data_IF_115208189732
#
_entry.id   IF_115208189732
#
_cell.length_a   1.000
_cell.length_b   1.000
_cell.length_c   1.000
_cell.angle_alpha   90.00
_cell.angle_beta   90.00
_cell.angle_gamma   90.00
#
_symmetry.space_group_name_H-M   'P 1'
#
loop_
_entity.id
_entity.type
_entity.pdbx_description
1 polymer ?
#
# COMPACT_ATOMS: atom_id res chain seq x y z
N UNK A 1 -6.79 43.17 21.41
CA UNK A 1 -8.04 42.54 21.93
C UNK A 1 -7.21 41.14 21.78
N UNK A 2 -7.14 40.61 22.63
CA UNK A 2 -6.92 38.93 23.34
C UNK A 2 -8.40 38.56 23.12
N UNK A 3 -8.66 37.98 22.19
CA UNK A 3 -9.69 36.86 21.98
C UNK A 3 -9.94 36.11 23.24
N UNK A 4 -10.93 36.13 24.19
CA UNK A 4 -10.81 35.62 25.62
C UNK A 4 -11.84 34.44 25.04
N UNK A 5 -11.03 33.36 25.05
CA UNK A 5 -11.95 32.30 24.54
C UNK A 5 -12.95 31.28 25.87
N UNK A 6 -14.10 30.80 25.01
CA UNK A 6 -14.91 30.55 26.68
C UNK A 6 -13.93 29.06 27.46
N UNK A 7 -14.57 28.98 28.14
CA UNK A 7 -13.30 27.97 29.18
C UNK A 7 -13.51 26.51 29.22
N UNK A 8 -14.78 25.70 28.27
CA UNK A 8 -14.86 24.84 27.97
C UNK A 8 -14.04 24.59 25.99
N UNK A 9 -13.38 25.91 25.62
CA UNK A 9 -12.89 25.63 24.08
C UNK A 9 -12.07 24.93 24.23
N UNK A 10 -10.91 24.65 25.13
CA UNK A 10 -9.75 24.06 24.78
C UNK A 10 -10.49 22.40 24.90
N UNK A 11 -11.12 22.05 26.10
CA UNK A 11 -11.79 20.90 26.23
C UNK A 11 -12.69 19.78 24.52
N UNK A 12 -12.89 20.85 24.32
CA UNK A 12 -14.02 20.59 22.90
C UNK A 12 -12.90 20.72 21.77
N UNK A 13 -12.10 21.35 21.78
CA UNK A 13 -10.96 21.38 20.60
C UNK A 13 -9.96 19.63 20.72
N UNK A 14 -9.46 19.70 22.13
CA UNK A 14 -8.99 18.37 22.24
C UNK A 14 -9.83 17.07 22.12
N UNK A 15 -11.04 17.03 22.21
CA UNK A 15 -12.48 16.15 22.10
C UNK A 15 -12.51 15.78 20.52
N UNK A 16 -12.63 16.86 19.77
CA UNK A 16 -12.78 16.70 18.19
C UNK A 16 -11.29 16.48 17.25
N UNK A 17 -10.05 17.00 18.11
CA UNK A 17 -8.66 16.59 17.31
C UNK A 17 -8.67 14.95 17.84
N UNK A 18 -8.58 14.88 18.63
CA UNK A 18 -9.13 13.29 19.24
C UNK A 18 -9.64 12.14 18.86
N UNK A 19 -11.06 12.97 17.95
CA UNK A 19 -11.85 12.17 17.37
C UNK A 19 -11.29 11.84 15.84
N UNK A 20 -10.68 13.10 15.13
CA UNK A 20 -10.31 13.75 14.02
C UNK A 20 -9.12 12.25 14.12
N UNK A 21 -8.35 12.49 14.77
CA UNK A 21 -6.77 11.38 14.90
C UNK A 21 -7.36 9.88 14.26
N UNK A 22 -8.18 9.82 15.11
CA UNK A 22 -8.88 8.36 15.17
C UNK A 22 -9.91 8.06 13.65
N UNK A 23 -10.06 8.81 13.56
CA UNK A 23 -11.10 8.51 11.94
C UNK A 23 -10.13 8.67 10.71
N UNK A 24 -8.96 9.42 11.19
CA UNK A 24 -7.59 9.26 10.17
C UNK A 24 -7.03 8.09 9.79
N UNK A 25 -6.92 7.45 11.32
CA UNK A 25 -6.47 6.14 11.12
C UNK A 25 -7.10 5.43 10.18
N UNK A 26 -8.25 4.99 11.13
CA UNK A 26 -9.09 4.10 10.63
C UNK A 26 -9.25 4.40 8.67
N UNK A 27 -9.02 5.45 8.30
CA UNK A 27 -9.16 5.84 6.74
C UNK A 27 -7.76 5.52 6.32
N UNK A 28 -6.87 5.85 6.99
CA UNK A 28 -5.09 5.74 6.60
C UNK A 28 -5.41 3.74 6.56
N UNK A 29 -5.65 2.90 7.44
CA UNK A 29 -5.78 1.34 7.52
C UNK A 29 -6.21 0.76 6.44
N UNK A 30 -7.92 1.43 5.81
CA UNK A 30 -8.31 0.75 4.89
C UNK A 30 -7.59 1.46 3.42
N UNK A 31 -7.61 2.55 3.06
CA UNK A 31 -6.39 2.65 2.12
C UNK A 31 -5.37 1.79 2.33
N UNK A 32 -4.35 1.66 2.83
CA UNK A 32 -3.46 0.76 2.70
C UNK A 32 -3.91 -0.41 2.46
N UNK A 33 -4.66 -1.50 2.73
CA UNK A 33 -5.02 -2.29 2.66
C UNK A 33 -5.77 -2.61 1.25
N UNK A 34 -6.48 -1.73 0.62
CA UNK A 34 -6.73 -1.54 -0.61
C UNK A 34 -5.13 -1.24 -1.62
N UNK A 35 -4.44 -0.48 -1.20
CA UNK A 35 -3.36 -0.12 -1.88
C UNK A 35 -2.44 -1.75 -2.06
N UNK A 36 -2.24 -2.41 -0.79
CA UNK A 36 -1.39 -3.52 -0.93
C UNK A 36 -2.28 -4.97 -1.81
N UNK A 37 -3.70 -4.74 -1.52
CA UNK A 37 -4.35 -5.71 -2.35
C UNK A 37 -3.76 -5.47 -4.25
N UNK A 38 -3.91 -4.25 -4.27
CA UNK A 38 -3.72 -3.71 -6.00
C UNK A 38 -2.29 -3.86 -6.19
N UNK A 39 -1.37 -3.73 -5.51
CA UNK A 39 -0.51 -4.58 -5.76
C UNK A 39 0.02 -5.70 -5.40
N UNK A 40 -0.71 -6.46 -5.06
CA UNK A 40 -0.77 -7.81 -5.14
C UNK A 40 -1.47 -8.20 -6.44
N UNK A 41 -2.18 -8.20 -7.00
CA UNK A 41 -3.03 -8.42 -7.85
C UNK A 41 -2.52 -7.95 -9.29
N UNK A 42 -1.57 -6.62 -9.05
CA UNK A 42 -0.29 -6.33 -10.27
C UNK A 42 0.46 -7.37 -10.06
N UNK A 43 1.49 -7.73 -8.86
CA UNK A 43 2.26 -9.20 -8.96
C UNK A 43 1.19 -10.17 -9.86
N UNK A 44 0.54 -10.34 -9.08
CA UNK A 44 -0.02 -12.11 -9.80
C UNK A 44 -0.64 -11.85 -11.24
N UNK A 45 -1.29 -10.89 -11.44
CA UNK A 45 -1.09 -10.72 -13.43
C UNK A 45 0.45 -10.55 -13.84
N UNK A 46 1.02 -10.38 -13.56
CA UNK A 46 2.58 -10.25 -14.33
C UNK A 46 2.82 -11.80 -14.55
N UNK A 47 2.65 -12.40 -12.99
CA UNK A 47 3.55 -14.09 -12.48
C UNK A 47 2.59 -14.54 -13.83
N UNK A 48 1.51 -14.33 -13.98
CA UNK A 48 -0.09 -15.18 -15.00
C UNK A 48 0.72 -14.82 -16.52
N UNK A 49 0.84 -13.36 -16.72
CA UNK A 49 1.54 -13.22 -18.09
C UNK A 49 2.68 -13.48 -18.85
N UNK A 50 3.93 -13.76 -17.49
CA UNK A 50 4.84 -14.59 -17.41
C UNK A 50 5.03 -15.72 -18.29
N UNK A 51 4.07 -16.68 -18.35
CA UNK A 51 3.55 -17.82 -17.69
C UNK A 51 3.49 -18.24 -19.52
N UNK A 52 2.62 -17.14 -19.65
CA UNK A 52 2.15 -17.24 -21.46
C UNK A 52 3.08 -16.41 -22.60
N UNK A 53 3.51 -15.53 -22.15
CA UNK A 53 3.94 -14.27 -23.05
C UNK A 53 5.37 -13.91 -22.85
N UNK A 54 6.29 -13.37 -23.17
CA UNK A 54 7.34 -12.54 -23.08
C UNK A 54 7.06 -11.32 -22.44
N UNK A 55 7.05 -11.17 -20.91
CA UNK A 55 6.99 -10.41 -20.27
C UNK A 55 8.40 -9.47 -20.00
N UNK A 56 9.21 -9.23 -20.41
CA UNK A 56 10.64 -9.11 -20.02
C UNK A 56 10.50 -7.66 -19.37
N UNK A 57 11.47 -7.11 -18.98
CA UNK A 57 12.13 -6.13 -18.63
C UNK A 57 11.86 -4.84 -19.50
N UNK A 58 11.83 -5.16 -20.53
CA UNK A 58 10.83 -3.70 -21.72
C UNK A 58 9.38 -3.16 -21.75
N UNK A 59 8.76 -4.92 -21.46
CA UNK A 59 7.51 -4.86 -21.39
C UNK A 59 6.64 -3.95 -20.05
N UNK A 60 7.73 -4.41 -18.91
CA UNK A 60 7.61 -3.96 -17.92
C UNK A 60 7.67 -2.36 -17.25
N UNK A 61 9.33 -1.71 -18.15
CA UNK A 61 9.31 -0.75 -18.33
C UNK A 61 7.94 0.08 -18.72
N UNK A 62 7.54 -0.32 -19.92
CA UNK A 62 5.95 -0.02 -20.14
C UNK A 62 5.40 0.25 -19.73
N UNK A 63 4.60 -1.11 -19.23
CA UNK A 63 3.89 -1.23 -18.48
C UNK A 63 3.56 0.11 -16.98
N UNK A 64 4.54 0.11 -16.50
CA UNK A 64 4.66 0.81 -15.39
C UNK A 64 4.78 2.41 -15.89
N UNK A 65 5.13 3.17 -17.44
CA UNK A 65 5.13 4.00 -17.61
C UNK A 65 3.24 4.37 -18.14
N UNK A 66 2.56 3.49 -18.82
CA UNK A 66 1.63 3.52 -18.86
C UNK A 66 0.10 3.49 -17.49
N UNK A 67 0.78 2.57 -16.52
CA UNK A 67 -0.05 3.08 -15.28
C UNK A 67 0.00 4.57 -14.72
N UNK A 68 1.60 5.25 -15.02
CA UNK A 68 1.52 6.59 -14.27
C UNK A 68 0.97 7.18 -15.32
N UNK A 69 0.76 7.18 -16.56
CA UNK A 69 -0.40 7.91 -17.24
C UNK A 69 -1.53 8.16 -16.83
N UNK A 70 -2.33 6.86 -16.97
CA UNK A 70 -3.26 6.87 -15.94
C UNK A 70 -3.71 7.15 -15.03
N UNK A 71 -2.86 7.29 -14.08
CA UNK A 71 -3.16 7.46 -12.92
C UNK A 71 -1.89 8.55 -12.27
N UNK A 72 -1.92 9.38 -12.63
CA UNK A 72 -0.84 10.79 -12.81
C UNK A 72 -0.65 11.17 -11.16
N UNK A 73 -1.64 11.51 -10.57
CA UNK A 73 -1.87 11.48 -8.97
C UNK A 73 -1.17 10.56 -8.05
N UNK A 74 -1.28 9.17 -8.18
CA UNK A 74 -0.60 8.11 -7.43
C UNK A 74 0.96 7.66 -7.91
N UNK A 75 1.61 7.83 -6.51
CA UNK A 75 3.11 7.83 -6.48
C UNK A 75 3.18 6.24 -6.91
N UNK A 76 4.52 6.10 -7.14
CA UNK A 76 4.72 5.01 -7.00
C UNK A 76 5.14 3.69 -8.33
N UNK A 77 4.09 3.48 -9.22
CA UNK A 77 4.43 2.65 -10.29
C UNK A 77 5.55 2.80 -11.12
N UNK A 78 6.40 2.30 -10.48
CA UNK A 78 8.04 2.21 -10.90
C UNK A 78 8.15 0.50 -11.81
N UNK A 79 9.01 0.86 -12.74
CA UNK A 79 9.60 -0.71 -12.72
C UNK A 79 9.69 -1.31 -11.59
N UNK A 80 10.81 -0.89 -10.66
CA UNK A 80 11.14 -1.50 -9.42
C UNK A 80 10.12 -2.17 -8.35
N UNK A 81 8.96 -1.14 -8.27
CA UNK A 81 7.88 -1.78 -7.72
C UNK A 81 6.52 -2.50 -8.60
N UNK A 82 7.00 -2.56 -9.86
CA UNK A 82 5.91 -4.09 -10.34
C UNK A 82 7.12 -4.93 -10.15
N UNK A 83 7.95 -4.97 -9.83
CA UNK A 83 9.15 -6.49 -9.39
C UNK A 83 8.97 -6.74 -7.86
N UNK A 84 8.41 -5.36 -6.99
CA UNK A 84 8.02 -5.76 -5.38
C UNK A 84 6.94 -6.68 -5.14
N UNK A 85 6.00 -5.87 -6.34
CA UNK A 85 4.60 -6.39 -6.99
C UNK A 85 4.37 -7.77 -6.98
N UNK A 86 5.34 -8.28 -7.87
CA UNK A 86 5.61 -9.80 -8.39
C UNK A 86 6.05 -10.56 -6.88
N UNK A 87 6.81 -9.98 -5.86
CA UNK A 87 7.48 -11.01 -4.81
C UNK A 87 6.47 -11.15 -4.10
N UNK A 88 5.76 -9.87 -3.43
CA UNK A 88 4.58 -9.78 -2.69
C UNK A 88 3.29 -11.05 -3.20
N UNK A 89 3.27 -10.88 -4.35
CA UNK A 89 2.24 -12.04 -5.28
C UNK A 89 2.75 -13.56 -4.97
N UNK A 90 4.35 -13.88 -5.16
CA UNK A 90 5.01 -14.53 -4.48
C UNK A 90 4.93 -15.07 -3.40
N UNK A 91 5.14 -14.33 -2.57
CA UNK A 91 5.28 -14.75 -0.84
C UNK A 91 4.13 -14.97 -0.38
N UNK A 92 2.77 -14.26 -1.08
CA UNK A 92 0.87 -14.60 -0.22
C UNK A 92 0.58 -15.42 -1.43
N UNK A 93 -0.10 -16.60 -1.54
CA UNK A 93 -0.49 -17.43 -2.84
C UNK A 93 -2.37 -16.69 -3.27
N UNK A 94 -2.54 -15.65 -1.93
CA UNK A 94 -4.14 -15.10 -2.51
C UNK A 94 -3.49 -13.77 -1.88
N UNK A 95 -4.84 -12.95 -2.38
CA UNK A 95 -5.17 -11.24 -2.20
C UNK A 95 -5.49 -11.65 -0.98
N UNK A 96 -6.82 -12.44 -0.29
CA UNK A 96 -7.06 -12.21 1.26
C UNK A 96 -6.17 -13.15 2.36
N UNK A 97 -5.40 -13.72 1.15
CA UNK A 97 -3.86 -14.13 2.59
C UNK A 97 -3.28 -12.65 3.01
N UNK A 98 -3.13 -12.05 1.90
CA UNK A 98 -2.11 -10.74 2.60
C UNK A 98 -2.81 -9.63 3.01
N UNK A 99 -3.85 -9.40 2.87
CA UNK A 99 -5.31 -8.44 3.34
C UNK A 99 -5.90 -8.88 4.76
N UNK A 100 -5.59 -9.75 5.57
CA UNK A 100 -5.50 -10.30 6.48
C UNK A 100 -4.28 -10.29 7.67
N UNK A 101 -3.22 -9.89 6.63
CA UNK A 101 -1.74 -10.44 7.58
C UNK A 101 -1.91 -8.72 7.69
N UNK A 102 -1.39 -8.12 9.00
CA UNK A 102 -0.78 -7.08 9.74
C UNK A 102 -0.13 -6.07 8.69
N UNK A 103 0.81 -7.18 7.70
CA UNK A 103 1.92 -6.66 6.65
C UNK A 103 1.01 -5.95 5.75
N UNK A 104 -0.26 -6.72 5.42
CA UNK A 104 -1.40 -5.76 4.44
C UNK A 104 -2.26 -4.71 4.96
N UNK A 105 -1.66 -4.18 6.11
CA UNK A 105 -2.41 -2.97 6.47
C UNK A 105 -1.55 -1.82 6.47
N UNK A 106 0.04 -2.60 6.06
CA UNK A 106 1.06 -1.44 6.49
C UNK A 106 1.01 -0.93 5.02
N UNK A 107 1.78 0.65 5.24
CA UNK A 107 2.09 1.64 3.91
C UNK A 107 2.79 0.80 2.85
N UNK A 108 2.90 0.74 2.04
CA UNK A 108 3.65 0.02 0.77
C UNK A 108 5.14 0.28 0.63
N UNK A 109 5.42 1.12 1.22
CA UNK A 109 7.53 1.32 1.81
C UNK A 109 7.86 0.18 2.56
N UNK A 110 6.82 0.24 3.57
CA UNK A 110 6.92 -0.68 5.19
C UNK A 110 7.49 -2.28 3.97
N UNK A 111 6.16 -2.72 3.32
CA UNK A 111 5.83 -3.86 3.00
C UNK A 111 7.07 -4.65 2.20
N UNK A 112 7.84 -3.37 0.80
CA UNK A 112 9.01 -3.26 0.59
C UNK A 112 9.96 -3.63 1.57
N UNK A 113 10.26 -2.92 2.39
CA UNK A 113 11.32 -3.00 3.39
C UNK A 113 11.42 -4.54 4.36
N UNK A 114 10.04 -5.03 4.15
CA UNK A 114 9.45 -6.85 4.91
C UNK A 114 10.19 -7.54 3.42
N UNK A 115 9.72 -7.33 2.83
CA UNK A 115 10.03 -7.96 1.80
C UNK A 115 12.01 -8.38 1.77
N UNK A 116 12.21 -7.30 1.58
CA UNK A 116 13.90 -7.14 1.54
C UNK A 116 14.83 -7.57 2.79
N UNK A 117 14.21 -6.97 4.06
CA UNK A 117 15.17 -7.56 5.41
C UNK A 117 14.70 -9.00 5.56
N UNK A 118 13.40 -9.57 5.58
CA UNK A 118 13.08 -10.84 5.93
C UNK A 118 12.67 -11.58 4.99
N UNK A 119 13.50 -12.91 4.72
CA UNK A 119 13.77 -14.26 3.89
C UNK A 119 12.34 -15.23 4.01
N UNK A 120 12.18 -15.10 5.84
CA UNK A 120 11.13 -16.39 6.25
C UNK A 120 9.94 -15.56 6.37
N UNK A 121 8.44 -16.44 5.88
CA UNK A 121 7.55 -16.08 5.55
C UNK A 121 6.86 -16.00 7.25
N UNK A 122 6.91 -16.74 7.79
CA UNK A 122 6.56 -16.56 8.87
C UNK A 122 6.55 -15.46 9.85
N UNK A 123 8.42 -14.30 10.02
CA UNK A 123 8.59 -13.25 10.08
C UNK A 123 7.99 -11.98 9.64
N UNK A 124 6.94 -12.49 8.34
CA UNK A 124 6.51 -11.26 7.78
C UNK A 124 5.13 -11.23 7.71
N UNK A 125 4.10 -12.49 8.08
CA UNK A 125 2.89 -12.75 8.15
C UNK A 125 2.95 -11.83 9.78
#
# INVERSE_FOLDING_TARGET
>A
MTEILPSGYAQTLALVVRRAHEARFVVQRKANTEVIALWWFIGHTIIERQRTESWGSGVLARFAADLRAEFPTMKGFSKSNLKYARRLAEAWSSEDRIRQQPAGQLPWSHTIQLLDKLDDQRLRD
#
